data_IF_211458444694
#
_entry.id   IF_211458444694
#
_cell.length_a   1.000
_cell.length_b   1.000
_cell.length_c   1.000
_cell.angle_alpha   90.00
_cell.angle_beta   90.00
_cell.angle_gamma   90.00
#
_symmetry.space_group_name_H-M   'P 1'
#
loop_
_entity.id
_entity.type
_entity.pdbx_description
1 polymer ?
#
# COMPACT_ATOMS: atom_id res chain seq x y z
N UNK A 1 -17.44 -4.88 -13.71
CA UNK A 1 -16.40 -4.07 -13.25
C UNK A 1 -16.76 -2.40 -12.55
N UNK A 2 -17.29 -1.97 -12.75
CA UNK A 2 -18.35 -0.87 -11.92
C UNK A 2 -18.95 -0.81 -10.44
N UNK A 3 -19.52 -2.32 -10.80
CA UNK A 3 -20.08 -2.50 -9.17
C UNK A 3 -19.61 -3.11 -8.26
N UNK A 4 -17.98 -3.71 -8.45
CA UNK A 4 -16.98 -4.22 -7.74
C UNK A 4 -16.67 -3.11 -6.67
N UNK A 5 -16.18 -1.95 -7.56
CA UNK A 5 -15.24 -0.87 -6.83
C UNK A 5 -15.82 -0.20 -6.39
N UNK A 6 -17.12 0.43 -6.54
CA UNK A 6 -18.57 1.04 -5.31
C UNK A 6 -18.69 -0.14 -4.72
N UNK A 7 -18.77 -1.62 -4.51
CA UNK A 7 -19.00 -2.13 -3.39
C UNK A 7 -18.02 -1.88 -2.03
N UNK A 8 -16.80 -2.15 -2.62
CA UNK A 8 -15.40 -1.76 -2.41
C UNK A 8 -15.39 -0.61 -1.48
N UNK A 9 -15.67 0.63 -2.16
CA UNK A 9 -15.66 1.68 -1.67
C UNK A 9 -16.75 2.65 -0.54
N UNK A 10 -17.74 1.30 -0.68
CA UNK A 10 -18.99 1.55 0.45
C UNK A 10 -18.50 0.45 1.34
N UNK A 11 -17.89 -0.41 1.43
CA UNK A 11 -17.29 -1.37 2.22
C UNK A 11 -16.25 -0.40 3.54
N UNK A 12 -15.65 0.49 2.55
CA UNK A 12 -14.40 1.17 3.40
C UNK A 12 -14.84 2.09 3.49
N UNK A 13 -16.11 2.71 3.69
CA UNK A 13 -16.90 3.74 3.74
C UNK A 13 -17.47 3.92 5.20
N UNK A 14 -17.69 2.76 5.44
CA UNK A 14 -18.35 2.02 6.56
C UNK A 14 -17.47 1.53 7.16
N UNK A 15 -16.61 0.74 6.68
CA UNK A 15 -15.38 0.69 8.03
C UNK A 15 -14.57 1.93 8.45
N UNK A 16 -14.43 3.05 7.66
CA UNK A 16 -14.41 4.09 7.92
C UNK A 16 -14.91 5.09 8.94
N UNK A 17 -16.00 4.88 8.66
CA UNK A 17 -17.28 5.36 9.66
C UNK A 17 -17.30 5.10 11.43
N UNK A 18 -16.91 3.40 11.27
CA UNK A 18 -17.13 2.86 13.06
C UNK A 18 -16.22 3.73 13.82
N UNK A 19 -14.85 3.37 13.61
CA UNK A 19 -13.62 4.21 14.48
C UNK A 19 -14.06 5.55 14.32
N UNK A 20 -14.18 6.30 13.85
CA UNK A 20 -14.56 7.88 13.78
C UNK A 20 -15.96 7.92 14.76
N UNK A 21 -16.54 7.16 15.30
CA UNK A 21 -17.92 7.06 16.18
C UNK A 21 -17.25 6.74 17.51
N UNK A 22 -16.80 5.72 17.80
CA UNK A 22 -16.01 5.22 18.25
C UNK A 22 -15.22 5.77 19.17
N UNK A 23 -13.82 6.28 18.07
CA UNK A 23 -13.45 7.64 18.98
C UNK A 23 -13.58 8.63 19.69
N UNK A 24 -14.88 9.30 19.50
CA UNK A 24 -15.93 10.40 20.22
C UNK A 24 -15.95 10.12 21.83
N UNK A 25 -15.98 8.52 21.98
CA UNK A 25 -16.28 8.04 23.24
C UNK A 25 -15.35 7.32 24.12
N UNK A 26 -14.19 7.97 23.53
CA UNK A 26 -13.32 6.21 23.70
C UNK A 26 -12.18 6.78 24.62
N UNK A 27 -11.28 6.26 25.54
CA UNK A 27 -10.45 6.40 26.51
C UNK A 27 -8.58 6.46 25.56
N UNK A 28 -7.85 7.42 26.71
CA UNK A 28 -6.51 7.57 25.76
C UNK A 28 -6.08 6.36 25.01
N UNK A 29 -5.82 4.92 25.53
CA UNK A 29 -5.84 4.37 25.33
C UNK A 29 -6.28 3.60 23.93
N UNK A 30 -7.65 4.04 23.97
CA UNK A 30 -8.63 2.88 23.26
C UNK A 30 -8.56 4.09 21.80
N UNK A 31 -8.38 5.20 22.11
CA UNK A 31 -7.73 6.30 21.09
C UNK A 31 -6.61 6.22 20.07
N UNK A 32 -5.98 5.75 20.76
CA UNK A 32 -4.43 5.54 19.84
C UNK A 32 -4.50 3.87 19.18
N UNK A 33 -5.46 3.18 19.89
CA UNK A 33 -5.36 1.74 19.19
C UNK A 33 -6.87 2.29 17.61
N UNK A 34 -7.47 2.85 17.72
CA UNK A 34 -8.39 3.71 16.68
C UNK A 34 -7.83 4.26 15.87
N UNK A 35 -6.55 5.29 15.94
CA UNK A 35 -6.00 6.08 15.20
C UNK A 35 -4.88 4.72 14.25
N UNK A 36 -4.63 3.71 14.88
CA UNK A 36 -3.29 3.13 14.29
C UNK A 36 -4.10 1.88 13.32
N UNK A 37 -5.04 1.71 13.80
CA UNK A 37 -6.46 1.27 13.09
C UNK A 37 -6.94 1.67 11.56
N UNK A 38 -7.06 2.99 11.76
CA UNK A 38 -7.56 3.97 10.69
C UNK A 38 -6.36 3.86 9.53
N UNK A 39 -5.33 4.42 10.35
CA UNK A 39 -4.55 4.70 9.34
C UNK A 39 -3.58 3.49 9.03
N UNK A 40 -3.41 2.46 9.07
CA UNK A 40 -3.06 1.35 8.56
C UNK A 40 -4.40 0.67 7.77
N UNK A 41 -5.08 1.33 7.90
CA UNK A 41 -6.56 0.79 6.82
C UNK A 41 -6.86 1.37 5.70
N UNK A 42 -6.65 2.82 6.09
CA UNK A 42 -6.38 3.84 4.55
C UNK A 42 -5.25 3.47 3.72
N UNK A 43 -3.77 3.01 4.47
CA UNK A 43 -2.59 2.88 3.73
C UNK A 43 -2.87 1.73 2.80
N UNK A 44 -3.82 0.50 3.61
CA UNK A 44 -3.87 -0.41 2.84
C UNK A 44 -5.00 -0.14 1.56
N UNK A 45 -5.99 0.83 1.69
CA UNK A 45 -7.06 1.38 0.58
C UNK A 45 -5.95 2.06 -0.60
N UNK A 46 -5.32 3.05 -0.30
CA UNK A 46 -4.31 3.89 -0.67
C UNK A 46 -3.77 2.81 -1.80
N UNK A 47 -3.16 1.72 -1.41
CA UNK A 47 -2.26 0.78 -1.75
C UNK A 47 -2.69 -0.24 -2.82
N UNK A 48 -4.00 -0.41 -2.72
CA UNK A 48 -4.87 -1.21 -3.45
C UNK A 48 -5.71 -0.42 -5.02
N UNK A 49 -5.68 0.80 -4.22
CA UNK A 49 -6.39 1.82 -5.04
C UNK A 49 -5.44 1.87 -6.42
N UNK A 50 -4.13 2.03 -6.09
CA UNK A 50 -2.96 2.83 -7.02
C UNK A 50 -2.98 1.51 -7.64
N UNK A 51 -3.02 -0.20 -6.98
CA UNK A 51 -2.18 -0.94 -7.73
C UNK A 51 -3.62 -0.77 -8.86
N UNK A 52 -4.54 -1.32 -8.49
CA UNK A 52 -5.82 -1.24 -9.44
C UNK A 52 -5.96 -0.20 -10.17
N UNK A 53 -5.50 0.59 -9.70
CA UNK A 53 -4.91 1.92 -11.24
C UNK A 53 -3.93 1.93 -12.26
N UNK A 54 -3.17 1.39 -11.59
CA UNK A 54 -1.99 0.47 -12.51
C UNK A 54 -2.54 -0.42 -13.49
N UNK A 55 -3.31 -1.49 -12.96
CA UNK A 55 -3.59 -2.41 -13.56
C UNK A 55 -4.74 -2.41 -14.96
N UNK A 56 -5.41 -0.73 -14.67
CA UNK A 56 -6.65 -0.28 -15.83
C UNK A 56 -5.61 0.28 -16.64
N UNK A 57 -4.71 0.72 -16.56
CA UNK A 57 -3.69 2.09 -17.02
C UNK A 57 -3.06 1.30 -18.03
N UNK A 58 -2.29 0.16 -17.46
CA UNK A 58 -1.68 -0.74 -18.09
C UNK A 58 -2.15 -1.51 -19.24
N UNK A 59 -3.36 -2.13 -18.62
CA UNK A 59 -4.35 -2.44 -19.43
C UNK A 59 -3.89 -2.14 -21.06
N UNK A 60 -4.04 -0.71 -20.79
CA UNK A 60 -3.81 -0.25 -22.72
C UNK A 60 -2.66 -0.38 -23.17
N UNK A 61 -1.89 -0.73 -22.84
CA UNK A 61 -0.25 -0.97 -23.27
C UNK A 61 -0.25 -1.97 -24.03
N UNK A 62 -1.27 -3.55 -23.53
CA UNK A 62 -0.96 -4.80 -24.15
C UNK A 62 0.20 -5.50 -24.31
N UNK A 63 0.14 -6.56 -24.08
CA UNK A 63 1.25 -7.61 -24.74
C UNK A 63 2.00 -7.47 -23.54
N UNK A 64 3.33 -7.58 -23.89
CA UNK A 64 4.72 -7.96 -22.91
C UNK A 64 4.77 -6.52 -22.31
N UNK A 65 5.01 -5.55 -22.47
CA UNK A 65 5.10 -4.23 -22.37
C UNK A 65 3.92 -3.61 -21.33
N UNK A 66 2.59 -3.79 -21.73
CA UNK A 66 1.83 -3.20 -20.75
C UNK A 66 2.26 -4.63 -19.43
N UNK A 67 2.41 -6.09 -19.42
CA UNK A 67 2.86 -6.53 -18.24
C UNK A 67 4.28 -6.21 -17.38
N UNK A 68 4.94 -5.59 -18.07
CA UNK A 68 6.48 -5.66 -17.52
C UNK A 68 6.03 -4.13 -16.91
N UNK A 69 5.64 -3.16 -17.85
CA UNK A 69 5.26 -1.50 -16.78
C UNK A 69 4.31 -1.87 -15.22
N UNK A 70 3.14 -3.63 -15.89
CA UNK A 70 2.73 -3.23 -14.26
C UNK A 70 3.58 -3.96 -13.30
N UNK A 71 4.48 -4.65 -13.61
CA UNK A 71 5.46 -5.51 -12.37
C UNK A 71 5.83 -4.02 -12.01
N UNK A 72 6.86 -3.34 -12.97
CA UNK A 72 7.82 -2.39 -12.60
C UNK A 72 6.40 -1.44 -11.34
N UNK A 73 5.60 -0.81 -11.85
CA UNK A 73 4.37 -0.16 -11.08
C UNK A 73 4.03 -0.48 -10.05
N UNK A 74 3.66 -1.99 -9.96
CA UNK A 74 3.36 -2.60 -8.80
C UNK A 74 4.75 -3.01 -7.61
N UNK A 75 5.94 -2.70 -8.37
CA UNK A 75 7.17 -2.83 -7.49
C UNK A 75 7.67 -1.50 -6.94
N UNK A 76 7.47 -0.21 -7.57
CA UNK A 76 7.46 1.41 -7.17
C UNK A 76 6.48 1.48 -6.19
N UNK A 77 5.44 0.79 -6.17
CA UNK A 77 4.14 0.90 -4.78
C UNK A 77 4.68 0.62 -3.78
N UNK A 78 5.47 -0.51 -3.44
CA UNK A 78 6.20 -1.09 -2.25
C UNK A 78 7.15 -0.44 -2.06
N UNK A 79 8.12 0.29 -2.70
CA UNK A 79 9.30 1.03 -2.46
C UNK A 79 8.94 2.29 -2.36
N UNK A 80 7.82 3.08 -2.88
CA UNK A 80 7.17 3.99 -2.06
C UNK A 80 6.54 3.84 -1.01
N UNK A 81 5.68 2.96 -0.10
CA UNK A 81 5.83 2.92 0.76
C UNK A 81 6.84 2.46 1.80
N UNK A 82 7.37 1.87 1.26
CA UNK A 82 8.78 1.58 2.57
C UNK A 82 9.78 2.70 2.38
N UNK A 83 10.03 3.70 1.20
CA UNK A 83 10.48 5.04 1.34
C UNK A 83 9.88 5.75 2.63
N UNK A 84 8.71 6.06 2.30
CA UNK A 84 7.88 6.74 3.42
C UNK A 84 7.56 6.44 4.56
N UNK A 85 7.51 5.63 5.16
CA UNK A 85 7.52 5.35 5.91
C UNK A 85 8.53 5.42 6.61
N UNK A 86 10.18 5.11 6.27
CA UNK A 86 11.34 5.26 6.47
C UNK A 86 11.40 6.65 7.06
N UNK A 87 11.04 7.54 5.78
CA UNK A 87 10.77 9.23 5.84
C UNK A 87 10.37 9.69 7.24
N UNK A 88 9.19 9.03 7.77
CA UNK A 88 8.31 9.49 8.49
C UNK A 88 8.58 9.22 9.95
N UNK A 89 9.30 8.58 9.80
CA UNK A 89 10.35 7.87 10.96
C UNK A 89 11.38 8.85 11.25
N UNK A 90 12.31 8.85 10.40
CA UNK A 90 13.29 10.11 10.17
C UNK A 90 12.63 11.45 10.70
N UNK A 91 11.71 12.07 10.27
CA UNK A 91 11.03 12.61 10.64
C UNK A 91 9.75 13.18 12.15
N UNK A 92 10.50 12.00 12.91
CA UNK A 92 9.68 12.37 14.51
C UNK A 92 8.28 11.82 14.86
N UNK A 93 7.77 11.57 12.95
CA UNK A 93 6.62 11.06 12.99
C UNK A 93 6.61 9.16 12.92
N UNK A 94 5.46 8.50 13.97
CA UNK A 94 5.20 7.30 14.17
C UNK A 94 4.74 6.87 12.70
N UNK A 95 5.67 5.75 12.01
CA UNK A 95 5.62 5.42 10.72
C UNK A 95 4.12 4.57 10.97
N UNK A 96 3.37 4.23 9.39
CA UNK A 96 1.95 3.62 9.87
C UNK A 96 2.62 2.08 9.74
N UNK A 97 3.68 1.41 9.48
CA UNK A 97 4.06 0.02 9.80
C UNK A 97 4.70 0.53 11.23
N UNK A 98 5.02 1.53 11.99
CA UNK A 98 5.23 1.51 13.20
C UNK A 98 4.10 1.54 14.13
N UNK A 99 2.76 1.91 13.69
CA UNK A 99 1.69 1.96 14.02
C UNK A 99 0.88 0.24 13.95
N UNK A 100 1.67 -0.53 13.41
CA UNK A 100 0.75 -1.84 12.95
C UNK A 100 1.81 -2.59 13.80
N UNK A 101 2.91 -2.66 13.75
CA UNK A 101 3.64 -4.04 13.68
C UNK A 101 4.88 -3.44 15.23
N UNK A 102 4.98 -4.44 15.82
CA UNK A 102 5.77 -4.32 17.40
C UNK A 102 7.04 -3.57 17.06
N UNK A 103 7.97 -2.80 17.37
CA UNK A 103 8.89 -2.33 17.23
C UNK A 103 10.24 -3.66 16.91
N UNK A 104 10.45 -4.51 17.65
CA UNK A 104 11.06 -5.79 17.46
C UNK A 104 10.74 -6.04 15.75
N UNK A 105 9.71 -6.10 15.19
CA UNK A 105 9.53 -6.66 13.88
C UNK A 105 9.85 -5.73 12.73
N UNK A 106 9.87 -4.35 13.08
CA UNK A 106 9.78 -3.22 12.20
C UNK A 106 10.96 -3.49 11.07
N UNK A 107 12.23 -3.81 11.37
CA UNK A 107 13.23 -3.87 10.80
C UNK A 107 13.28 -5.01 9.22
N UNK A 108 12.63 -6.22 9.75
CA UNK A 108 12.26 -7.21 9.10
C UNK A 108 11.26 -6.69 8.40
N UNK A 109 10.76 -6.33 8.73
CA UNK A 109 9.47 -6.12 7.80
C UNK A 109 9.58 -4.59 6.65
N UNK A 110 10.65 -3.85 6.73
CA UNK A 110 10.70 -2.91 5.77
C UNK A 110 11.92 -3.54 5.51
N UNK A 111 12.54 -4.68 5.91
CA UNK A 111 13.74 -5.31 4.80
C UNK A 111 12.87 -6.39 3.11
N UNK A 112 11.84 -7.31 3.87
CA UNK A 112 10.37 -7.99 3.41
C UNK A 112 10.11 -6.62 2.37
N UNK A 113 9.07 -5.65 2.72
CA UNK A 113 8.94 -4.97 1.90
C UNK A 113 9.83 -4.25 0.52
N UNK A 114 11.16 -4.22 0.84
CA UNK A 114 12.51 -3.87 -0.26
C UNK A 114 12.70 -4.89 -0.84
N UNK A 115 12.83 -6.13 -0.26
CA UNK A 115 12.80 -7.08 -1.03
C UNK A 115 11.74 -7.32 -1.67
N UNK A 116 10.17 -7.69 -2.12
CA UNK A 116 9.13 -7.65 -2.71
C UNK A 116 9.19 -6.74 -3.56
N UNK A 117 9.60 -5.19 -3.59
CA UNK A 117 9.93 -4.28 -4.21
C UNK A 117 10.77 -4.30 -5.39
N UNK A 118 11.69 -5.10 -4.95
CA UNK A 118 13.12 -4.70 -5.89
C UNK A 118 12.59 -6.12 -6.80
N UNK A 119 12.28 -7.39 -6.10
CA UNK A 119 11.51 -8.31 -6.53
C UNK A 119 10.76 -8.36 -8.21
N UNK A 120 9.79 -7.22 -7.61
CA UNK A 120 8.49 -7.17 -8.42
C UNK A 120 9.44 -5.74 -9.65
N UNK A 121 10.09 -5.01 -9.52
CA UNK A 121 10.75 -3.83 -10.25
C UNK A 121 11.88 -5.14 -11.37
N UNK A 122 12.48 -6.21 -10.68
CA UNK A 122 13.60 -6.80 -11.55
C UNK A 122 12.63 -7.54 -12.72
N UNK A 123 11.82 -8.54 -12.02
CA UNK A 123 10.77 -9.26 -13.21
C UNK A 123 10.13 -7.91 -13.78
N UNK A 124 9.99 -7.14 -13.83
CA UNK A 124 9.32 -5.99 -14.89
C UNK A 124 10.60 -5.67 -15.71
N UNK A 125 11.67 -5.70 -15.54
CA UNK A 125 13.01 -4.79 -16.36
C UNK A 125 13.32 -6.49 -17.34
N UNK A 126 13.22 -7.70 -16.66
CA UNK A 126 13.15 -8.77 -17.56
C UNK A 126 12.48 -8.99 -18.56
N UNK A 127 11.21 -8.38 -18.13
CA UNK A 127 9.87 -8.40 -19.13
C UNK A 127 10.56 -7.15 -20.16
N UNK A 128 11.10 -6.12 -20.06
CA UNK A 128 11.01 -5.10 -21.31
C UNK A 128 12.08 -5.66 -21.90
N UNK A 129 13.25 -6.26 -21.11
CA UNK A 129 14.50 -6.64 -22.07
C UNK A 129 14.18 -7.51 -22.71
N UNK A 130 12.31 -8.89 -22.61
CA UNK A 130 12.42 -9.34 -23.71
C UNK A 130 11.82 -8.88 -24.58
N UNK A 131 11.59 -7.97 -24.99
CA UNK A 131 11.01 -7.19 -26.23
C UNK A 131 11.97 -6.39 -27.02
N UNK A 132 13.03 -6.07 -26.28
CA UNK A 132 14.30 -5.42 -26.99
C UNK A 132 14.70 -6.77 -28.01
N UNK A 133 14.95 -7.61 -27.64
CA UNK A 133 15.31 -8.77 -28.37
C UNK A 133 15.01 -9.18 -29.46
#
# INVERSE_FOLDING_TARGET
MKNLISRILLLAAIFLLAPVTAFAQSTDATRVGITQFTSGFLLVVVVIGVIVNLWKTTRKYGGIVGNGLRLVGTGMVFLSVEALDRAAQSLGNAGVIASIITEKYQPIVHDLLLVIALFFVALGFIKFHSVTK
#
